data_IF_959522322560
#
_entry.id   IF_959522322560
#
_cell.length_a   1.000
_cell.length_b   1.000
_cell.length_c   1.000
_cell.angle_alpha   90.00
_cell.angle_beta   90.00
_cell.angle_gamma   90.00
#
_symmetry.space_group_name_H-M   'P 1'
#
loop_
_entity.id
_entity.type
_entity.pdbx_description
1 polymer ?
#
# COMPACT_ATOMS: atom_id res chain seq x y z
N UNK A 1 9.20 -10.77 -1.56
CA UNK A 1 8.60 -9.66 -0.83
C UNK A 1 6.71 -9.79 -1.04
N UNK A 2 5.78 -8.91 0.36
CA UNK A 2 4.73 -9.50 -0.06
C UNK A 2 4.21 -8.27 0.43
N UNK A 3 2.64 -7.67 -0.53
CA UNK A 3 1.95 -6.88 -0.11
C UNK A 3 0.59 -7.17 0.65
N UNK A 4 0.21 -6.04 1.66
CA UNK A 4 -0.80 -6.26 2.54
C UNK A 4 -1.78 -5.32 2.51
N UNK A 5 -2.95 -5.13 2.63
CA UNK A 5 -3.77 -3.83 3.06
C UNK A 5 -5.26 -4.76 4.08
N UNK A 6 -5.56 -3.53 5.03
CA UNK A 6 -6.64 -3.53 5.14
C UNK A 6 -7.41 -2.23 5.37
N UNK A 7 -8.91 -2.37 4.77
CA UNK A 7 -9.67 -1.10 4.67
C UNK A 7 -10.23 -1.13 5.86
N UNK A 8 -10.68 0.05 6.17
CA UNK A 8 -11.50 0.21 7.26
C UNK A 8 -12.54 1.38 6.74
N UNK A 9 -13.67 0.76 6.47
CA UNK A 9 -14.73 2.06 5.89
C UNK A 9 -15.11 2.29 7.53
N UNK A 10 -15.71 4.10 7.39
CA UNK A 10 -15.93 4.58 8.29
C UNK A 10 -17.65 5.40 8.12
N UNK A 11 -18.17 5.41 9.34
CA UNK A 11 -19.67 6.18 9.14
C UNK A 11 -19.26 7.41 8.25
N UNK A 12 -20.46 7.80 7.46
CA UNK A 12 -19.98 9.16 6.18
C UNK A 12 -19.98 10.49 7.15
N UNK A 13 -20.27 10.63 8.21
CA UNK A 13 -20.43 11.70 9.53
C UNK A 13 -19.27 11.42 10.59
N UNK A 14 -18.05 10.28 10.42
CA UNK A 14 -17.29 10.33 10.93
C UNK A 14 -16.32 11.44 11.43
N UNK A 15 -15.27 11.67 12.47
CA UNK A 15 -14.59 13.00 12.39
C UNK A 15 -13.28 12.10 11.84
N UNK A 16 -12.51 12.48 11.00
CA UNK A 16 -11.39 11.70 10.42
C UNK A 16 -10.33 12.95 10.86
N UNK A 17 -10.34 13.52 11.86
CA UNK A 17 -9.70 13.83 12.61
C UNK A 17 -8.98 12.99 13.75
N UNK A 18 -9.52 12.79 14.42
CA UNK A 18 -9.53 10.85 15.36
C UNK A 18 -8.70 9.96 14.71
N UNK A 19 -8.63 9.72 13.60
CA UNK A 19 -7.90 8.67 12.33
C UNK A 19 -6.54 9.09 12.41
N UNK A 20 -6.33 11.03 12.06
CA UNK A 20 -5.36 11.72 11.67
C UNK A 20 -4.11 11.69 13.42
N UNK A 21 -5.18 11.74 14.73
CA UNK A 21 -4.53 11.72 15.54
C UNK A 21 -3.93 10.47 15.64
N UNK A 22 -4.67 9.48 15.52
CA UNK A 22 -4.51 8.06 16.06
C UNK A 22 -3.00 7.38 15.17
N UNK A 23 -2.92 8.10 14.17
CA UNK A 23 -1.60 7.88 13.11
C UNK A 23 -0.08 8.66 14.12
N UNK A 24 -0.60 10.14 13.69
CA UNK A 24 0.35 10.99 14.67
C UNK A 24 1.12 10.59 16.11
N UNK A 25 0.11 9.70 16.63
CA UNK A 25 0.78 8.92 18.21
C UNK A 25 1.47 8.14 18.35
N UNK A 26 0.82 6.83 17.23
CA UNK A 26 1.40 5.70 16.81
C UNK A 26 1.98 4.93 15.53
N UNK A 27 1.87 6.21 14.45
CA UNK A 27 2.51 5.68 13.06
C UNK A 27 3.97 5.17 13.69
N UNK A 28 4.85 6.26 14.54
CA UNK A 28 6.11 5.84 14.81
C UNK A 28 6.78 4.26 15.42
N UNK A 29 5.61 3.64 15.49
CA UNK A 29 5.52 2.74 16.61
C UNK A 29 6.19 1.27 15.75
N UNK A 30 5.90 1.59 13.94
CA UNK A 30 6.54 0.31 13.58
C UNK A 30 7.77 1.01 12.61
N UNK A 31 8.33 2.18 12.79
CA UNK A 31 9.49 2.80 12.23
C UNK A 31 10.67 1.94 12.53
N UNK A 32 11.09 0.62 13.12
CA UNK A 32 12.05 0.03 13.73
C UNK A 32 11.25 -1.76 13.51
N UNK A 33 10.45 -1.40 12.94
CA UNK A 33 9.97 -3.04 12.63
C UNK A 33 10.31 -3.89 11.91
N UNK A 34 11.38 -4.74 12.54
CA UNK A 34 12.07 -5.89 11.69
C UNK A 34 11.28 -6.40 10.81
N UNK A 35 11.71 -6.46 9.36
CA UNK A 35 10.98 -7.28 8.25
C UNK A 35 10.08 -6.69 7.36
N UNK A 36 9.69 -4.98 8.15
CA UNK A 36 8.67 -4.42 7.66
C UNK A 36 9.36 -3.64 6.42
N UNK A 37 9.31 -3.73 4.66
CA UNK A 37 9.58 -3.07 3.80
C UNK A 37 9.10 -1.56 4.05
N UNK A 38 8.01 -1.30 3.44
CA UNK A 38 7.05 0.14 4.41
C UNK A 38 5.93 -0.29 4.67
N UNK A 39 5.47 0.65 5.61
CA UNK A 39 3.52 0.89 5.37
C UNK A 39 3.86 2.41 5.58
N UNK A 40 2.69 2.54 4.21
CA UNK A 40 1.98 3.59 4.30
C UNK A 40 0.71 3.75 4.75
N UNK A 41 0.38 4.51 5.79
CA UNK A 41 -0.91 5.16 6.58
C UNK A 41 -1.69 6.20 5.96
N UNK A 42 -2.47 5.28 4.98
CA UNK A 42 -3.46 5.85 3.70
C UNK A 42 -4.79 6.26 4.56
N UNK A 43 -5.41 7.13 4.41
CA UNK A 43 -6.87 7.72 4.43
C UNK A 43 -7.46 7.68 3.07
N UNK A 44 -8.73 8.07 3.07
CA UNK A 44 -9.45 8.66 1.86
C UNK A 44 -10.36 9.38 3.26
N UNK A 45 -10.97 10.44 2.62
CA UNK A 45 -12.08 11.39 2.95
C UNK A 45 -13.01 11.69 2.27
N UNK A 46 -14.36 11.54 2.55
CA UNK A 46 -15.44 11.98 1.95
C UNK A 46 -15.60 13.34 1.77
N UNK A 47 -15.23 13.34 -0.33
CA UNK A 47 -15.53 14.80 -0.35
C UNK A 47 -13.85 15.74 -0.53
N UNK A 48 -12.82 15.03 -0.73
CA UNK A 48 -11.88 15.37 -0.55
C UNK A 48 -11.13 14.56 -1.39
N UNK A 49 -10.41 14.65 -2.66
CA UNK A 49 -9.94 14.06 -4.09
C UNK A 49 -10.69 13.19 -4.63
N UNK A 50 -11.92 13.59 -4.82
CA UNK A 50 -12.91 12.92 -4.96
C UNK A 50 -12.94 11.40 -4.65
N UNK A 51 -12.92 11.33 -3.27
CA UNK A 51 -12.84 9.82 -2.59
C UNK A 51 -14.70 9.98 -1.88
N UNK A 52 -15.38 8.64 -2.26
CA UNK A 52 -16.74 8.64 -1.67
C UNK A 52 -17.10 8.36 -0.50
N UNK A 53 -16.14 7.89 0.11
CA UNK A 53 -16.17 7.45 1.46
C UNK A 53 -14.79 7.97 2.66
N UNK A 54 -15.40 7.87 3.94
CA UNK A 54 -14.33 7.94 4.83
C UNK A 54 -13.66 6.36 5.05
N UNK A 55 -11.97 6.33 5.37
CA UNK A 55 -11.52 4.65 5.24
C UNK A 55 -10.00 5.44 5.32
N UNK A 56 -10.37 4.31 6.51
CA UNK A 56 -8.28 3.98 6.96
C UNK A 56 -7.83 2.67 6.64
N UNK A 57 -7.02 3.02 5.94
CA UNK A 57 -6.60 1.77 4.67
C UNK A 57 -5.08 2.01 4.58
N UNK A 58 -4.18 1.86 5.50
CA UNK A 58 -3.25 1.71 5.47
C UNK A 58 -2.17 0.23 4.57
N UNK A 59 -1.78 0.79 3.57
CA UNK A 59 -0.89 -0.64 2.46
C UNK A 59 0.35 -0.42 3.24
N UNK A 60 0.90 -2.13 2.90
CA UNK A 60 1.89 -2.74 3.72
C UNK A 60 2.96 -3.45 2.45
N UNK A 61 4.06 -3.00 2.09
CA UNK A 61 5.16 -4.34 1.83
C UNK A 61 5.78 -4.78 2.99
N UNK A 62 6.09 -6.02 3.10
CA UNK A 62 6.77 -7.06 3.81
C UNK A 62 8.05 -7.70 3.02
N UNK A 63 9.51 -7.48 3.59
CA UNK A 63 10.28 -8.18 3.17
C UNK A 63 10.07 -10.09 3.35
N UNK A 64 9.54 -10.36 4.00
CA UNK A 64 9.35 -11.66 4.34
C UNK A 64 7.81 -12.43 4.94
N UNK A 65 7.34 -13.42 4.93
CA UNK A 65 6.21 -13.59 5.42
C UNK A 65 5.83 -13.66 7.39
N UNK A 66 6.78 -14.27 7.85
CA UNK A 66 7.41 -13.77 8.82
C UNK A 66 7.18 -12.76 9.59
N UNK A 67 7.58 -11.89 9.37
CA UNK A 67 7.53 -10.36 9.71
C UNK A 67 5.91 -9.88 9.62
N UNK A 68 5.45 -10.65 8.71
CA UNK A 68 3.71 -10.26 8.35
C UNK A 68 3.02 -10.79 9.49
N UNK A 69 3.28 -12.48 9.69
CA UNK A 69 3.07 -12.65 10.63
C UNK A 69 2.91 -12.51 12.68
N UNK A 70 3.99 -12.09 12.56
CA UNK A 70 4.42 -11.38 13.80
C UNK A 70 3.80 -10.22 14.28
N UNK A 71 3.55 -9.18 13.17
CA UNK A 71 2.48 -7.85 12.67
C UNK A 71 1.32 -8.79 13.01
N UNK A 72 0.55 -9.17 12.25
CA UNK A 72 -0.47 -9.68 12.23
C UNK A 72 -1.25 -10.36 14.17
N UNK A 73 -0.40 -11.18 14.53
CA UNK A 73 -0.67 -11.71 15.45
C UNK A 73 -0.02 -11.16 16.69
N UNK A 74 0.82 -10.18 16.47
CA UNK A 74 1.51 -9.16 17.65
C UNK A 74 0.37 -8.09 18.07
N UNK A 75 0.94 -7.30 19.52
CA UNK A 75 0.29 -5.95 19.79
C UNK A 75 -0.34 -5.10 19.00
N UNK A 76 0.44 -4.99 17.54
CA UNK A 76 0.03 -3.99 16.98
C UNK A 76 -1.34 -4.10 15.97
N UNK A 77 -1.28 -5.48 15.62
CA UNK A 77 -2.91 -5.76 15.26
C UNK A 77 -4.02 -5.73 16.09
N UNK A 78 -3.81 -5.94 17.23
CA UNK A 78 -4.32 -6.55 18.78
C UNK A 78 -5.54 -4.75 18.50
N UNK A 79 -4.47 -3.90 18.43
CA UNK A 79 -4.77 -2.64 18.87
C UNK A 79 -5.53 -2.17 18.03
N UNK A 80 -5.56 -2.52 16.38
CA UNK A 80 -6.53 -2.71 15.63
C UNK A 80 -7.70 -3.24 15.37
N UNK A 81 -7.29 -4.19 16.23
CA UNK A 81 -8.58 -5.12 16.38
C UNK A 81 -9.07 -4.73 17.41
N UNK A 82 -8.93 -4.04 18.46
CA UNK A 82 -9.83 -3.58 19.39
C UNK A 82 -10.14 -2.49 19.14
N UNK A 83 -9.82 -1.44 18.39
CA UNK A 83 -10.63 -0.04 18.03
C UNK A 83 -11.62 0.20 16.62
N UNK A 84 -11.13 -0.86 16.27
CA UNK A 84 -12.19 -0.76 15.00
C UNK A 84 -12.66 -2.97 14.71
N UNK A 85 -12.90 -3.75 15.83
CA UNK A 85 -13.15 -4.65 14.81
C UNK A 85 -11.68 -5.64 14.09
N UNK A 86 -12.13 -6.52 13.75
CA UNK A 86 -11.44 -7.77 13.25
C UNK A 86 -11.64 -7.18 11.26
N UNK A 87 -10.62 -6.46 10.72
CA UNK A 87 -11.03 -6.45 9.68
C UNK A 87 -10.60 -7.28 8.72
N UNK A 88 -10.83 -7.52 7.67
CA UNK A 88 -10.61 -8.58 6.41
C UNK A 88 -9.08 -7.99 5.78
N UNK A 89 -8.29 -8.99 5.79
CA UNK A 89 -7.05 -8.34 5.57
C UNK A 89 -6.54 -9.42 3.70
N UNK A 90 -6.57 -7.78 3.26
CA UNK A 90 -6.12 -8.52 1.60
C UNK A 90 -4.53 -9.11 1.93
N UNK A 91 -4.25 -9.71 1.11
CA UNK A 91 -2.64 -10.27 1.10
C UNK A 91 -2.73 -10.72 -0.47
N UNK A 92 -1.07 -9.93 -0.55
CA UNK A 92 -0.70 -10.58 -2.22
C UNK A 92 0.37 -11.06 -2.70
N UNK A 93 0.91 -12.08 -3.16
CA UNK A 93 2.13 -11.98 -3.68
C UNK A 93 2.62 -10.73 -4.50
N UNK A 94 4.03 -10.60 -3.86
CA UNK A 94 4.98 -9.33 -5.08
C UNK A 94 5.25 -10.10 -6.57
N UNK A 95 5.19 -9.48 -6.98
CA UNK A 95 5.77 -9.66 -8.65
C UNK A 95 6.86 -8.41 -8.81
N UNK A 96 7.23 -7.33 -8.29
CA UNK A 96 7.72 -6.34 -8.68
C UNK A 96 7.52 -4.93 -7.61
N UNK A 97 8.98 -4.65 -7.65
CA UNK A 97 9.22 -3.64 -6.72
C UNK A 97 10.69 -2.56 -7.46
N UNK A 98 10.11 -0.94 -7.25
CA UNK A 98 11.02 -0.10 -7.55
C UNK A 98 11.20 1.11 -6.65
N UNK A 99 12.06 1.54 -6.06
CA UNK A 99 11.82 2.75 -6.08
C UNK A 99 12.42 3.91 -6.90
N UNK A 100 11.63 5.35 -7.11
CA UNK A 100 11.64 6.04 -8.07
C UNK A 100 12.36 7.48 -7.38
N UNK A 101 12.55 8.41 -8.46
CA UNK A 101 13.22 9.56 -8.22
C UNK A 101 12.82 10.34 -6.79
N UNK A 102 11.97 10.18 -6.34
CA UNK A 102 11.92 10.63 -5.22
C UNK A 102 11.71 10.00 -3.95
N UNK A 103 11.98 9.00 -3.73
CA UNK A 103 12.17 7.77 -2.83
C UNK A 103 12.89 8.31 -1.49
N UNK A 104 13.38 9.48 -1.56
CA UNK A 104 14.00 10.22 -0.36
C UNK A 104 13.43 11.69 0.29
N UNK A 105 11.58 11.86 -1.01
CA UNK A 105 11.06 12.74 -0.23
C UNK A 105 10.15 12.19 0.49
N UNK A 106 9.05 12.81 1.17
CA UNK A 106 8.40 12.32 2.34
C UNK A 106 6.68 12.32 1.57
N UNK A 107 6.29 11.09 0.84
CA UNK A 107 5.21 10.67 0.50
C UNK A 107 3.59 11.41 0.64
N UNK A 108 3.04 11.75 -0.33
CA UNK A 108 2.22 12.89 0.52
C UNK A 108 0.59 11.70 -0.40
N UNK A 109 0.80 11.00 -1.05
CA UNK A 109 -0.31 9.99 -1.76
C UNK A 109 0.31 8.59 -2.06
N UNK A 110 -0.82 7.92 -2.18
CA UNK A 110 -0.78 6.63 -2.73
C UNK A 110 -1.64 6.35 -3.59
N UNK A 111 -1.40 5.92 -4.82
CA UNK A 111 -2.62 5.11 -5.42
C UNK A 111 -2.54 3.65 -5.62
N UNK A 112 -3.56 2.70 -5.40
CA UNK A 112 -4.02 1.31 -5.56
C UNK A 112 -5.03 1.03 -6.64
N UNK A 113 -4.49 0.68 -7.61
CA UNK A 113 -6.01 -0.06 -8.60
C UNK A 113 -5.34 -1.58 -8.81
N UNK A 114 -6.77 -1.92 -8.93
CA UNK A 114 -6.64 -3.82 -8.77
C UNK A 114 -7.13 -3.99 -10.55
N UNK A 115 -6.98 -5.11 -10.90
CA UNK A 115 -6.92 -5.66 -12.33
C UNK A 115 -7.36 -6.93 -12.27
N UNK A 116 -8.13 -7.65 -12.74
CA UNK A 116 -8.50 -8.96 -12.96
C UNK A 116 -7.96 -9.20 -14.20
N UNK A 117 -6.99 -10.72 -14.43
CA UNK A 117 -7.18 -11.11 -15.57
C UNK A 117 -8.13 -11.40 -16.15
N UNK A 118 -8.33 -11.27 -17.70
CA UNK A 118 -9.37 -11.90 -18.55
C UNK A 118 -9.01 -13.42 -18.34
N UNK A 119 -10.22 -14.22 -18.36
CA UNK A 119 -10.35 -15.71 -18.54
C UNK A 119 -10.00 -16.20 -19.55
N UNK A 120 -9.35 -15.55 -20.92
CA UNK A 120 -8.70 -15.63 -21.81
C UNK A 120 -6.89 -15.45 -21.69
N UNK A 121 -7.02 -14.82 -21.16
CA UNK A 121 -5.57 -13.84 -21.43
C UNK A 121 -4.25 -14.80 -20.60
N UNK A 122 -2.84 -14.91 -21.41
CA UNK A 122 -2.13 -15.48 -20.82
C UNK A 122 -1.75 -14.74 -19.98
N UNK A 123 -1.08 -15.08 -18.54
CA UNK A 123 -1.13 -14.54 -17.25
C UNK A 123 0.35 -13.84 -17.36
N UNK A 124 1.29 -14.97 -17.91
CA UNK A 124 2.69 -14.51 -18.08
C UNK A 124 2.69 -13.12 -18.97
N UNK A 125 2.33 -13.61 -19.93
CA UNK A 125 2.21 -11.96 -20.73
C UNK A 125 1.27 -11.02 -20.27
N UNK A 126 0.73 -10.88 -19.89
CA UNK A 126 -0.40 -9.42 -18.69
C UNK A 126 0.96 -9.40 -17.89
N UNK A 127 1.40 -10.15 -16.74
CA UNK A 127 2.54 -9.61 -15.71
C UNK A 127 3.65 -9.02 -16.25
N UNK A 128 4.08 -9.43 -17.50
CA UNK A 128 5.10 -8.55 -18.19
C UNK A 128 5.01 -7.48 -18.51
N UNK A 129 3.81 -7.51 -19.54
CA UNK A 129 3.33 -5.64 -19.99
C UNK A 129 2.92 -4.87 -18.39
N UNK A 130 2.74 -5.18 -17.21
CA UNK A 130 2.12 -4.63 -16.42
C UNK A 130 3.63 -4.29 -15.69
N UNK A 131 5.00 -5.42 -15.60
CA UNK A 131 6.00 -4.77 -15.09
C UNK A 131 6.71 -3.80 -15.55
N UNK A 132 6.77 -4.24 -17.22
CA UNK A 132 7.04 -3.27 -17.81
C UNK A 132 6.45 -1.55 -17.93
N UNK A 133 5.34 -1.31 -17.49
CA UNK A 133 4.33 -0.30 -17.44
C UNK A 133 5.48 0.44 -15.97
N UNK A 134 5.75 -0.51 -14.64
CA UNK A 134 6.06 0.00 -13.58
C UNK A 134 7.22 0.30 -13.52
N UNK A 135 8.05 -0.15 -14.97
CA UNK A 135 9.49 0.36 -15.04
C UNK A 135 9.35 1.54 -15.47
N UNK A 136 8.67 2.01 -16.49
CA UNK A 136 8.05 2.66 -17.25
C UNK A 136 8.16 4.05 -15.93
N UNK A 137 6.75 3.56 -15.33
CA UNK A 137 6.50 5.02 -14.38
C UNK A 137 7.73 4.86 -13.28
N UNK A 138 8.55 4.18 -12.58
CA UNK A 138 9.34 4.39 -12.07
C UNK A 138 10.39 5.57 -12.52
N UNK A 139 10.81 5.64 -13.55
CA UNK A 139 11.21 6.95 -14.26
C UNK A 139 10.36 8.36 -13.41
N UNK A 140 9.30 8.27 -12.98
CA UNK A 140 8.67 10.27 -13.22
C UNK A 140 9.23 10.75 -11.76
N UNK A 141 9.51 11.46 -12.03
CA UNK A 141 10.39 12.65 -10.98
C UNK A 141 9.74 12.45 -9.53
N UNK A 142 8.12 11.96 -9.59
CA UNK A 142 7.22 12.06 -8.52
C UNK A 142 6.80 11.49 -8.03
N UNK A 143 7.70 10.02 -8.56
CA UNK A 143 7.51 8.45 -7.83
C UNK A 143 8.31 8.52 -7.06
N UNK A 144 8.02 7.91 -5.72
CA UNK A 144 8.38 7.31 -4.66
C UNK A 144 8.69 5.82 -4.59
N UNK A 145 7.97 5.42 -4.69
CA UNK A 145 8.16 4.04 -4.45
C UNK A 145 6.98 3.48 -5.23
N UNK A 146 7.29 2.49 -6.41
CA UNK A 146 6.18 1.40 -6.94
C UNK A 146 5.98 -0.09 -6.79
N UNK A 147 4.98 -0.48 -7.21
CA UNK A 147 5.25 -2.31 -6.55
C UNK A 147 3.76 -2.96 -7.51
N UNK A 148 4.37 -4.00 -7.73
CA UNK A 148 3.25 -5.00 -8.93
C UNK A 148 2.77 -5.95 -7.37
N UNK A 149 1.09 -6.56 -7.12
CA UNK A 149 1.41 -7.68 -6.62
C UNK A 149 0.36 -8.77 -7.30
N UNK A 150 -0.02 -9.68 -7.15
CA UNK A 150 -0.79 -10.33 -7.53
C UNK A 150 -1.58 -11.26 -6.25
N UNK A 151 -3.26 -11.33 -6.25
CA UNK A 151 -3.54 -12.47 -5.47
C UNK A 151 -4.41 -13.80 -6.69
N UNK A 152 -3.78 -14.82 -6.50
CA UNK A 152 -3.71 -16.36 -7.15
C UNK A 152 -5.39 -16.40 -7.47
N UNK A 153 -5.39 -16.17 -6.33
CA UNK A 153 -7.22 -16.98 -6.20
C UNK A 153 -8.17 -16.09 -7.10
N UNK A 154 -7.97 -14.89 -7.31
CA UNK A 154 -8.96 -14.37 -8.01
C UNK A 154 -8.36 -13.86 -9.33
N UNK A 155 -6.97 -14.34 -9.46
CA UNK A 155 -6.09 -13.63 -10.74
C UNK A 155 -6.50 -12.22 -10.94
N UNK A 156 -6.11 -12.03 -9.49
CA UNK A 156 -6.03 -10.24 -9.88
C UNK A 156 -4.47 -9.51 -9.66
N UNK A 157 -4.51 -8.55 -10.55
CA UNK A 157 -2.82 -7.52 -9.88
C UNK A 157 -3.63 -6.46 -9.26
N UNK A 158 -2.68 -6.45 -8.44
CA UNK A 158 -2.94 -4.95 -7.37
C UNK A 158 -1.50 -4.01 -7.99
N UNK A 159 -2.02 -3.02 -8.17
CA UNK A 159 -0.93 -1.87 -9.01
C UNK A 159 -0.71 -1.08 -7.47
N UNK A 160 0.32 -0.86 -6.66
CA UNK A 160 0.55 0.29 -5.73
C UNK A 160 1.64 1.09 -6.49
N UNK A 161 1.39 2.39 -5.99
CA UNK A 161 2.30 3.45 -6.36
C UNK A 161 2.43 4.95 -5.55
N UNK A 162 3.44 4.77 -4.65
CA UNK A 162 3.44 5.86 -3.19
C UNK A 162 4.18 7.11 -4.34
N UNK A 163 3.58 8.65 -4.16
CA UNK A 163 3.77 9.71 -4.67
C UNK A 163 4.33 10.85 -3.68
N UNK A 164 5.79 11.81 -4.41
CA UNK A 164 5.40 12.95 -3.43
C UNK A 164 4.25 14.00 -3.92
N UNK A 165 4.03 14.27 -4.69
CA UNK A 165 2.87 14.84 -5.11
C UNK A 165 1.06 14.54 -4.67
N UNK A 166 0.36 15.41 -4.04
CA UNK A 166 -1.14 15.48 -3.87
C UNK A 166 -1.82 15.47 -4.55
N UNK A 167 -1.49 14.99 -5.66
CA UNK A 167 -2.48 15.01 -7.06
C UNK A 167 -1.90 14.07 -8.20
N UNK A 168 -1.79 13.20 -7.42
CA UNK A 168 -0.89 12.26 -9.26
C UNK A 168 -1.82 11.91 -10.50
N UNK A 169 -1.47 12.01 -11.41
CA UNK A 169 -2.05 12.01 -12.74
C UNK A 169 -2.48 10.06 -12.75
N UNK A 170 -3.07 9.26 -12.11
CA UNK A 170 -2.85 8.30 -11.90
C UNK A 170 -3.99 7.48 -11.89
N UNK A 171 -4.28 6.53 -12.44
CA UNK A 171 -5.81 5.55 -12.44
C UNK A 171 -5.54 4.89 -10.64
N UNK A 172 -6.95 4.48 -10.20
CA UNK A 172 -7.12 3.96 -9.45
C UNK A 172 -7.43 4.59 -7.71
N UNK A 173 -7.70 4.16 -7.30
CA UNK A 173 -8.30 4.66 -5.91
C UNK A 173 -6.95 5.62 -5.26
N UNK A 174 -7.48 7.11 -4.54
CA UNK A 174 -6.30 7.88 -3.90
C UNK A 174 -6.48 7.81 -2.69
N UNK A 175 -5.26 7.78 -1.86
CA UNK A 175 -4.92 7.62 -0.64
C UNK A 175 -3.97 9.04 -0.16
N UNK A 176 -5.01 9.90 0.66
CA UNK A 176 -3.59 10.61 1.97
C UNK A 176 -2.93 10.20 2.80
N UNK A 177 -1.47 10.37 2.29
CA UNK A 177 -0.40 9.67 3.32
C UNK A 177 -0.22 10.26 4.75
N UNK A 178 -0.58 9.85 5.82
CA UNK A 178 -0.53 10.77 6.68
C UNK A 178 1.20 10.24 7.99
N UNK A 179 1.67 9.33 7.54
CA UNK A 179 2.66 8.62 7.45
C UNK A 179 3.21 7.69 7.26
N UNK A 180 4.54 7.32 6.81
CA UNK A 180 5.25 6.24 6.17
C UNK A 180 6.32 5.28 7.27
N UNK A 181 5.86 4.69 7.93
CA UNK A 181 7.25 3.70 8.15
C UNK A 181 8.02 2.76 7.09
N UNK A 182 9.06 3.17 6.98
CA UNK A 182 10.08 2.47 5.86
C UNK A 182 11.19 2.24 6.47
N UNK A 183 11.49 1.01 8.06
CA UNK A 183 12.69 0.18 8.34
C UNK A 183 13.40 -0.40 7.49
N UNK A 184 12.94 -0.79 5.87
CA UNK A 184 13.20 -1.94 5.51
C UNK A 184 13.14 -2.12 4.18
N UNK A 185 13.07 -0.72 3.53
CA UNK A 185 12.87 -0.88 1.76
C UNK A 185 14.10 -1.26 1.14
N UNK A 186 15.33 -1.61 1.77
CA UNK A 186 16.55 -2.23 1.03
C UNK A 186 16.10 -3.59 1.54
N UNK A 187 15.34 -4.15 1.94
CA UNK A 187 15.39 -5.60 2.09
C UNK A 187 14.51 -5.97 1.00
N UNK A 188 13.40 -5.27 -0.21
CA UNK A 188 12.43 -5.49 -0.63
C UNK A 188 13.07 -5.27 -1.91
N UNK A 189 14.09 -5.97 -2.19
CA UNK A 189 14.74 -6.46 -3.61
C UNK A 189 14.30 -5.34 -5.01
N UNK A 190 15.46 -4.93 -5.45
CA UNK A 190 14.71 -3.99 -6.65
C UNK A 190 14.24 -4.92 -7.93
N UNK A 191 13.28 -4.55 -8.66
CA UNK A 191 12.43 -5.71 -9.85
C UNK A 191 11.47 -6.39 -9.75
N UNK A 192 12.02 -7.37 -10.16
CA UNK A 192 11.35 -8.27 -10.04
C UNK A 192 11.07 -9.39 -9.07
N UNK A 193 10.75 -10.02 -8.11
CA UNK A 193 10.50 -10.54 -6.96
C UNK A 193 10.51 -12.15 -7.22
N UNK A 194 10.90 -12.70 -8.02
CA UNK A 194 11.13 -14.45 -8.51
C UNK A 194 12.57 -14.80 -9.52
#
# INVERSE_FOLDING_TARGET
>A
MHAMQYAITLPADYDMQIIRDRVRTRGHLLDDFAGLGLKAYGIRERGVDDAPVNQYAPFYLWADPEAMNRFLLGDGFRGVVRDFGRPAVQHWQGLFHRRGPAAGALPRTFTRRTVTLAEDADPATVIEQAIAGHEELATSEEVHTTALALDPRRWELVHFTLWADNTPRAAGDRYQVLHLSAPGTGLLGEGRQW
#
